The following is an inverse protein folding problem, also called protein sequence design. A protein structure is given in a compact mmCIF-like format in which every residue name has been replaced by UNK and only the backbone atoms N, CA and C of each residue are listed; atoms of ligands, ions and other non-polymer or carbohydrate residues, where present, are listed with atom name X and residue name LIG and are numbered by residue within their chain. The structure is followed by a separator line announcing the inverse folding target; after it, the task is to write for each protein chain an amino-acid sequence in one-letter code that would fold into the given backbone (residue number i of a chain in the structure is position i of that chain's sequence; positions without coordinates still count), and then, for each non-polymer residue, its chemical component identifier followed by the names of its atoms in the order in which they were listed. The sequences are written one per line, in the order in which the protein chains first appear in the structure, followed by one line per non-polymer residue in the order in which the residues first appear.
data_IF_415772396762
#
_entry.id   IF_415772396762
#
_cell.length_a   1.000
_cell.length_b   1.000
_cell.length_c   1.000
_cell.angle_alpha   90.00
_cell.angle_beta   90.00
_cell.angle_gamma   90.00
#
_symmetry.space_group_name_H-M   'P 1'
#
loop_
_entity.id
_entity.type
_entity.pdbx_description
1 polymer ?
#
# COMPACT_ATOMS: atom_id res chain seq x y z
N UNK A 1 -45.03 -64.04 -5.22
CA UNK A 1 -43.79 -63.19 -5.71
C UNK A 1 -42.49 -63.61 -4.93
N UNK A 2 -41.20 -64.11 -6.07
CA UNK A 2 -40.18 -65.17 -5.77
C UNK A 2 -39.08 -64.22 -4.59
N UNK A 3 -38.76 -64.65 -3.94
CA UNK A 3 -37.75 -64.50 -2.83
C UNK A 3 -36.62 -63.84 -3.41
N UNK A 4 -35.76 -64.07 -4.38
CA UNK A 4 -34.89 -63.37 -5.26
C UNK A 4 -34.83 -62.14 -5.77
N UNK A 5 -35.96 -61.40 -6.67
CA UNK A 5 -36.14 -60.25 -6.96
C UNK A 5 -36.24 -59.39 -5.41
N UNK A 6 -36.87 -59.90 -4.43
CA UNK A 6 -36.90 -58.95 -3.28
C UNK A 6 -35.58 -59.02 -2.96
N UNK A 7 -34.97 -59.62 -2.70
CA UNK A 7 -33.64 -59.91 -2.11
C UNK A 7 -32.44 -58.50 -2.99
N UNK A 8 -33.08 -58.78 -4.54
CA UNK A 8 -32.28 -57.94 -5.35
C UNK A 8 -32.32 -56.86 -5.05
N UNK A 9 -33.93 -56.08 -4.94
CA UNK A 9 -34.62 -54.65 -4.86
C UNK A 9 -33.62 -54.55 -3.77
N UNK A 10 -33.72 -55.03 -2.15
CA UNK A 10 -33.09 -54.78 -0.90
C UNK A 10 -31.65 -54.57 -1.27
N UNK A 11 -30.60 -55.39 -2.10
CA UNK A 11 -29.11 -54.86 -1.95
C UNK A 11 -28.95 -54.21 -2.61
N UNK A 12 -29.55 -53.55 -3.94
CA UNK A 12 -29.72 -52.40 -4.47
C UNK A 12 -29.91 -50.95 -3.81
N UNK A 13 -30.87 -51.07 -2.49
CA UNK A 13 -31.13 -49.90 -2.24
C UNK A 13 -29.90 -49.41 -0.55
N UNK A 14 -29.40 -50.70 -0.53
CA UNK A 14 -28.50 -50.80 0.57
C UNK A 14 -27.31 -49.87 0.05
N UNK A 15 -26.94 -50.21 -1.23
CA UNK A 15 -25.44 -49.85 -2.23
C UNK A 15 -26.22 -48.32 -2.49
N UNK A 16 -27.21 -48.03 -3.02
CA UNK A 16 -27.35 -46.52 -3.47
C UNK A 16 -27.14 -45.65 -1.91
N UNK A 17 -28.07 -46.18 -1.07
CA UNK A 17 -27.50 -45.20 0.79
C UNK A 17 -26.09 -45.20 1.07
N UNK A 18 -25.69 -46.19 0.82
CA UNK A 18 -24.20 -46.12 0.74
C UNK A 18 -23.20 -45.20 -0.02
N UNK A 19 -23.70 -44.95 -1.28
CA UNK A 19 -23.23 -44.15 -2.25
C UNK A 19 -23.76 -42.91 -1.89
N UNK A 20 -24.91 -42.54 -0.98
CA UNK A 20 -25.82 -41.58 -1.03
C UNK A 20 -24.50 -40.69 -0.17
N UNK A 21 -24.52 -41.42 1.29
CA UNK A 21 -24.13 -40.93 2.36
C UNK A 21 -22.29 -41.08 2.23
N UNK A 22 -21.80 -41.71 1.22
CA UNK A 22 -20.57 -41.42 1.21
C UNK A 22 -20.23 -40.08 0.30
N UNK A 23 -20.96 -40.16 -0.79
CA UNK A 23 -20.76 -38.70 -1.28
C UNK A 23 -21.08 -37.39 -0.35
N UNK A 24 -22.09 -37.85 0.80
CA UNK A 24 -22.54 -36.29 1.85
C UNK A 24 -20.92 -36.05 2.62
N UNK A 25 -20.49 -37.87 2.25
CA UNK A 25 -19.01 -37.07 3.46
C UNK A 25 -18.22 -36.76 2.72
N UNK A 26 -17.93 -37.02 1.66
CA UNK A 26 -16.85 -36.43 1.20
C UNK A 26 -17.16 -34.97 0.71
N UNK A 27 -18.34 -34.91 0.26
CA UNK A 27 -18.77 -33.28 -0.03
C UNK A 27 -18.63 -32.53 1.16
N UNK A 28 -18.88 -32.58 2.27
CA UNK A 28 -18.25 -32.08 3.19
C UNK A 28 -16.74 -31.76 4.08
N UNK A 29 -15.99 -32.97 3.87
CA UNK A 29 -14.87 -33.05 3.64
C UNK A 29 -13.70 -31.83 2.60
N UNK A 30 -14.51 -32.35 1.29
CA UNK A 30 -14.04 -31.26 0.27
C UNK A 30 -14.52 -29.51 0.77
N UNK A 31 -15.40 -29.70 1.25
CA UNK A 31 -15.87 -28.47 1.64
C UNK A 31 -15.07 -27.82 2.37
N UNK A 32 -15.17 -28.33 3.57
CA UNK A 32 -13.74 -27.93 4.38
C UNK A 32 -12.46 -27.65 4.72
N UNK A 33 -11.88 -28.91 3.49
CA UNK A 33 -10.43 -28.55 2.98
C UNK A 33 -10.60 -27.31 1.92
N UNK A 34 -11.11 -26.87 1.50
CA UNK A 34 -11.28 -25.71 0.69
C UNK A 34 -11.36 -24.11 1.63
N UNK A 35 -12.37 -24.67 2.47
CA UNK A 35 -12.42 -23.20 3.54
C UNK A 35 -10.92 -23.05 4.31
N UNK A 36 -10.40 -24.14 4.64
CA UNK A 36 -9.48 -24.10 5.24
C UNK A 36 -8.15 -23.78 4.21
N UNK A 37 -7.95 -24.41 3.28
CA UNK A 37 -7.24 -24.15 2.12
C UNK A 37 -7.12 -22.18 1.72
N UNK A 38 -8.50 -22.00 1.37
CA UNK A 38 -8.74 -20.79 0.96
C UNK A 38 -8.50 -19.95 1.95
N UNK A 39 -8.70 -20.14 3.09
CA UNK A 39 -8.16 -19.34 4.59
C UNK A 39 -6.80 -19.38 5.10
N UNK A 40 -5.87 -20.44 4.37
CA UNK A 40 -4.22 -20.24 4.57
C UNK A 40 -3.72 -19.39 3.99
N UNK A 41 -4.21 -19.75 2.66
CA UNK A 41 -3.61 -18.98 1.37
C UNK A 41 -3.95 -16.93 1.76
N UNK A 42 -5.90 -16.99 1.86
CA UNK A 42 -5.58 -15.31 2.50
C UNK A 42 -4.95 -14.88 3.30
N UNK A 43 -4.41 -15.68 4.59
CA UNK A 43 -3.24 -15.20 5.39
C UNK A 43 -2.13 -14.87 5.05
N UNK A 44 -1.51 -15.69 3.91
CA UNK A 44 0.07 -15.43 3.47
C UNK A 44 -0.41 -14.18 2.39
N UNK A 45 -1.34 -14.48 1.57
CA UNK A 45 -1.48 -13.50 0.70
C UNK A 45 -1.47 -11.88 1.56
N UNK A 46 -2.08 -11.52 2.83
CA UNK A 46 -1.80 -10.87 3.34
C UNK A 46 -0.25 -10.40 4.21
N UNK A 47 0.19 -10.82 4.79
CA UNK A 47 1.68 -11.21 4.67
C UNK A 47 2.36 -10.82 3.70
N UNK A 48 2.44 -11.21 2.26
CA UNK A 48 3.25 -10.87 1.16
C UNK A 48 3.34 -9.42 0.54
N UNK A 49 1.48 -8.81 0.77
CA UNK A 49 1.32 -7.47 0.87
C UNK A 49 1.88 -6.75 1.77
N UNK A 50 1.96 -7.36 2.92
CA UNK A 50 2.56 -6.33 4.20
C UNK A 50 3.81 -6.19 3.91
N UNK A 51 4.54 -7.25 3.68
CA UNK A 51 6.42 -7.02 3.08
C UNK A 51 6.74 -6.54 2.06
N UNK A 52 5.32 -6.81 1.02
CA UNK A 52 5.54 -5.67 0.17
C UNK A 52 5.28 -3.96 0.77
N UNK A 53 4.71 -4.02 1.19
CA UNK A 53 4.04 -2.46 1.59
C UNK A 53 5.57 -1.81 2.22
N UNK A 54 5.96 -2.84 3.30
CA UNK A 54 6.88 -2.51 4.35
C UNK A 54 8.45 -1.88 3.28
N UNK A 55 8.61 -3.20 2.34
CA UNK A 55 9.52 -2.48 1.52
C UNK A 55 9.58 -1.54 0.78
N UNK A 56 8.09 -1.17 -0.13
CA UNK A 56 8.06 0.07 -0.80
C UNK A 56 7.84 1.24 -0.28
N UNK A 57 7.64 1.38 1.28
CA UNK A 57 7.43 2.58 2.29
C UNK A 57 8.85 3.01 2.46
N UNK A 58 9.79 1.50 2.60
CA UNK A 58 11.47 1.93 3.23
C UNK A 58 12.33 2.77 2.08
N UNK A 59 11.74 1.98 1.16
CA UNK A 59 12.67 2.76 -0.33
C UNK A 59 11.89 4.33 -0.66
N UNK A 60 10.80 4.62 -0.55
CA UNK A 60 9.99 6.21 -0.61
C UNK A 60 10.43 6.96 0.36
N UNK A 61 10.83 6.39 1.78
CA UNK A 61 11.01 7.13 3.21
C UNK A 61 12.51 7.45 2.49
N UNK A 62 13.51 6.46 1.90
CA UNK A 62 14.52 6.76 1.30
C UNK A 62 15.10 7.94 0.27
N UNK A 63 14.02 7.86 -0.73
CA UNK A 63 14.34 9.12 -1.64
C UNK A 63 13.39 10.23 -1.18
N UNK A 64 12.13 10.35 0.03
CA UNK A 64 11.79 11.53 0.30
C UNK A 64 12.93 12.16 1.25
N UNK A 65 13.63 11.13 1.71
CA UNK A 65 14.88 11.86 2.63
C UNK A 65 15.82 12.57 1.71
N UNK A 66 16.36 11.97 0.82
CA UNK A 66 17.48 12.46 -0.37
C UNK A 66 16.97 13.27 -0.59
N UNK A 67 15.80 13.98 -0.96
CA UNK A 67 15.21 14.67 -1.84
C UNK A 67 15.21 16.27 -0.84
N UNK A 68 14.90 15.87 0.42
CA UNK A 68 14.66 16.81 1.47
C UNK A 68 16.26 17.29 1.82
N UNK A 69 17.47 16.72 1.55
CA UNK A 69 18.50 16.83 1.50
C UNK A 69 19.04 17.03 0.52
N UNK A 70 18.49 17.89 -0.32
CA UNK A 70 18.73 18.13 -2.16
C UNK A 70 20.07 19.46 -1.73
N UNK A 71 21.36 19.60 -2.07
CA UNK A 71 21.66 20.63 -2.28
C UNK A 71 21.30 22.03 -2.43
N UNK A 72 21.29 23.17 -1.71
CA UNK A 72 20.38 23.97 -1.89
C UNK A 72 18.97 24.14 -1.59
N UNK A 73 18.07 23.39 -1.57
CA UNK A 73 16.81 23.53 -1.33
C UNK A 73 16.62 23.79 -0.42
N UNK A 74 17.21 24.08 0.79
CA UNK A 74 16.87 24.29 2.38
C UNK A 74 17.01 26.04 1.84
N UNK A 75 18.51 26.83 1.84
CA UNK A 75 19.13 28.04 1.71
C UNK A 75 18.14 28.09 0.58
N UNK A 76 17.35 27.96 -0.02
CA UNK A 76 16.66 28.59 -1.17
C UNK A 76 15.35 28.71 -0.95
N UNK A 77 14.52 28.01 0.22
CA UNK A 77 13.56 28.17 0.69
C UNK A 77 13.67 29.33 1.54
N UNK A 78 14.81 29.31 2.58
CA UNK A 78 15.06 30.21 3.74
C UNK A 78 14.83 31.48 3.23
N UNK A 79 16.20 31.62 1.74
CA UNK A 79 16.00 32.93 0.77
C UNK A 79 14.14 33.50 0.44
N UNK A 80 13.02 32.41 0.73
CA UNK A 80 11.72 33.02 0.22
C UNK A 80 12.01 32.78 -1.73
N UNK A 81 13.19 31.61 -2.33
CA UNK A 81 13.30 31.33 -3.20
C UNK A 81 12.78 30.20 -3.67
N UNK A 82 11.35 30.37 -3.64
CA UNK A 82 10.37 28.95 -4.11
C UNK A 82 11.19 28.75 -5.26
N UNK A 83 10.79 29.32 -6.29
CA UNK A 83 11.64 28.77 -7.73
C UNK A 83 12.44 28.40 -7.93
N UNK A 84 13.71 28.71 -7.33
CA UNK A 84 15.27 27.57 -7.16
C UNK A 84 14.45 26.59 -6.32
N UNK A 85 14.12 26.76 -5.48
CA UNK A 85 13.62 25.45 -4.31
C UNK A 85 13.05 24.38 -5.19
N UNK A 86 12.30 24.48 -5.91
CA UNK A 86 11.08 23.71 -6.72
C UNK A 86 12.22 22.80 -8.11
N UNK A 87 13.29 24.17 -8.47
CA UNK A 87 13.76 23.79 -9.49
C UNK A 87 15.15 22.47 -8.86
N UNK A 88 15.43 23.04 -7.67
CA UNK A 88 16.63 22.11 -7.18
C UNK A 88 15.84 20.74 -6.88
N UNK A 89 14.70 20.74 -6.18
CA UNK A 89 13.35 19.19 -6.18
C UNK A 89 13.70 19.15 -7.36
N UNK A 90 13.05 19.40 -8.35
CA UNK A 90 12.98 18.94 -9.12
C UNK A 90 13.96 17.77 -10.34
N UNK A 91 14.93 18.64 -9.79
CA UNK A 91 16.33 17.60 -10.68
C UNK A 91 17.03 16.60 -9.53
N UNK A 92 16.63 16.76 -8.55
CA UNK A 92 16.51 15.57 -7.98
C UNK A 92 15.40 14.54 -8.01
N UNK A 93 14.61 14.40 -8.12
CA UNK A 93 13.13 13.79 -8.35
C UNK A 93 13.51 13.16 -9.93
N UNK A 94 14.02 13.55 -10.69
CA UNK A 94 14.56 12.87 -12.17
C UNK A 94 15.41 11.64 -11.59
N UNK A 95 16.38 11.93 -10.67
CA UNK A 95 16.76 10.49 -10.79
C UNK A 95 16.23 9.19 -10.20
N UNK A 96 15.17 9.61 -9.72
CA UNK A 96 14.20 8.51 -9.25
C UNK A 96 12.78 8.30 -9.69
N UNK A 97 12.73 8.99 -10.74
CA UNK A 97 11.95 8.61 -11.71
C UNK A 97 10.41 9.41 -11.29
N UNK A 98 9.91 10.29 -10.41
CA UNK A 98 9.33 10.29 -9.71
C UNK A 98 8.47 12.21 -9.41
N UNK A 99 7.35 12.09 -9.26
CA UNK A 99 7.04 13.20 -9.47
C UNK A 99 7.18 14.38 -7.89
N UNK A 100 8.03 15.83 -7.64
CA UNK A 100 8.37 16.38 -7.01
C UNK A 100 7.26 16.97 -6.37
N UNK A 101 7.58 16.38 -5.10
CA UNK A 101 6.33 17.26 -3.96
C UNK A 101 7.02 18.10 -2.94
N UNK A 102 6.24 19.71 -2.66
CA UNK A 102 7.19 20.39 -1.92
C UNK A 102 6.26 21.22 -0.98
N UNK A 103 6.04 21.33 0.53
CA UNK A 103 5.19 21.83 1.24
C UNK A 103 5.75 22.74 1.88
N UNK A 104 5.10 24.08 1.97
CA UNK A 104 5.58 25.36 2.51
C UNK A 104 5.72 24.84 4.11
N UNK A 105 5.96 26.03 5.32
CA UNK A 105 5.86 26.15 6.96
C UNK A 105 4.64 26.16 7.43
N UNK A 106 3.84 26.38 6.69
CA UNK A 106 2.04 26.59 6.92
C UNK A 106 1.62 25.18 6.39
N UNK A 107 2.09 23.96 5.74
CA UNK A 107 1.62 22.97 5.07
C UNK A 107 0.86 22.96 4.27
N UNK A 108 1.33 24.38 3.21
CA UNK A 108 0.35 24.29 1.76
C UNK A 108 1.18 23.78 0.95
N UNK A 109 0.82 23.29 -0.21
CA UNK A 109 1.62 23.12 -1.05
C UNK A 109 2.22 24.07 -1.66
N UNK A 110 3.31 24.37 -2.43
CA UNK A 110 4.04 25.39 -3.21
C UNK A 110 3.98 25.58 -4.74
N UNK A 111 3.24 23.92 -5.18
CA UNK A 111 2.92 24.44 -6.71
C UNK A 111 1.33 24.15 -7.09
N UNK A 112 0.96 24.40 -8.04
CA UNK A 112 -0.11 24.48 -8.87
C UNK A 112 0.00 22.89 -9.70
N UNK A 113 -0.78 22.22 -9.35
CA UNK A 113 -0.83 20.78 -9.58
C UNK A 113 -0.45 19.82 -8.73
N UNK A 114 0.54 20.75 -7.61
CA UNK A 114 0.44 19.38 -6.42
C UNK A 114 -0.68 18.31 -5.99
N UNK A 115 -0.19 17.24 -6.16
CA UNK A 115 -1.36 16.15 -5.02
C UNK A 115 -1.62 16.39 -3.90
N UNK A 116 -3.16 16.53 -3.22
CA UNK A 116 -3.54 16.84 -2.34
C UNK A 116 -2.55 16.04 -1.41
N UNK A 117 -1.74 17.53 -0.35
CA UNK A 117 -0.81 16.84 0.75
C UNK A 117 -2.07 16.85 1.79
N UNK A 118 -1.91 15.56 2.57
CA UNK A 118 -2.92 15.60 3.93
C UNK A 118 -2.22 16.47 5.20
N UNK A 119 -2.96 17.38 5.72
CA UNK A 119 -2.72 18.01 7.49
C UNK A 119 -1.66 16.94 7.73
N UNK A 120 -2.19 15.69 8.29
CA UNK A 120 -1.73 14.34 9.65
C UNK A 120 -0.32 14.33 8.98
N UNK A 121 -0.31 14.53 7.83
CA UNK A 121 1.19 13.60 6.96
C UNK A 121 2.08 15.19 7.68
N UNK A 122 1.68 16.35 6.99
CA UNK A 122 2.89 17.29 7.35
C UNK A 122 3.00 17.48 8.85
N UNK A 123 1.76 17.09 9.40
CA UNK A 123 2.32 17.25 11.21
C UNK A 123 3.25 16.41 11.89
N UNK A 124 2.97 14.85 10.95
CA UNK A 124 3.86 13.81 11.05
C UNK A 124 5.31 14.39 10.72
N UNK A 125 5.48 14.64 9.40
CA UNK A 125 6.72 15.28 8.92
C UNK A 125 7.38 16.51 9.98
N UNK A 126 6.89 17.22 10.13
CA UNK A 126 7.15 18.38 11.15
C UNK A 126 7.79 17.89 12.21
N UNK A 127 6.88 16.78 12.89
CA UNK A 127 7.54 15.91 14.13
C UNK A 127 8.63 15.34 14.00
N UNK A 128 9.45 15.35 12.57
CA UNK A 128 10.45 14.50 12.38
C UNK A 128 10.00 12.87 11.77
N UNK A 129 9.18 12.65 11.55
CA UNK A 129 9.08 11.66 10.77
C UNK A 129 8.93 11.51 9.61
N UNK A 130 8.86 10.52 8.72
CA UNK A 130 8.98 10.14 7.17
C UNK A 130 7.57 9.48 6.66
N UNK A 131 6.14 9.91 6.85
CA UNK A 131 5.25 9.48 6.44
C UNK A 131 5.61 9.12 4.74
N UNK A 132 4.93 8.15 4.57
CA UNK A 132 4.65 7.54 3.35
C UNK A 132 2.94 6.91 3.54
N UNK A 133 1.90 7.35 2.45
CA UNK A 133 0.74 7.23 2.41
C UNK A 133 0.13 6.67 1.12
N UNK A 134 -1.11 6.27 0.61
CA UNK A 134 -1.78 6.40 -0.37
C UNK A 134 -2.64 7.62 -0.52
N UNK A 135 -2.53 8.47 -1.45
CA UNK A 135 -3.82 9.46 -1.57
C UNK A 135 -4.68 9.39 -2.80
N UNK A 136 -5.82 9.27 -2.45
CA UNK A 136 -6.81 9.64 -4.11
C UNK A 136 -6.41 10.83 -4.69
N UNK A 137 -6.52 10.95 -5.61
CA UNK A 137 -6.44 12.51 -6.56
C UNK A 137 -7.37 11.82 -7.76
N UNK A 138 -7.96 12.93 -8.67
CA UNK A 138 -8.61 13.37 -9.75
C UNK A 138 -7.70 11.93 -10.95
N UNK A 139 -7.93 11.37 -11.23
CA UNK A 139 -7.69 9.71 -11.98
C UNK A 139 -6.89 8.88 -11.43
N UNK A 140 -6.46 8.71 -9.98
CA UNK A 140 -5.90 7.74 -9.70
C UNK A 140 -5.44 7.47 -7.99
N UNK A 141 -5.18 6.38 -7.65
CA UNK A 141 -4.13 6.19 -6.41
C UNK A 141 -3.08 6.78 -6.58
N UNK A 142 -2.32 7.72 -5.63
CA UNK A 142 -0.73 8.06 -5.42
C UNK A 142 -0.46 7.74 -4.47
N UNK A 143 1.34 7.31 -4.53
CA UNK A 143 1.78 6.83 -2.79
C UNK A 143 2.69 8.57 -2.99
N UNK A 144 2.48 8.69 -2.05
CA UNK A 144 2.81 9.93 -1.53
C UNK A 144 4.48 10.36 -0.04
N UNK A 145 4.58 9.98 -0.41
CA UNK A 145 6.44 10.26 1.00
C UNK A 145 6.77 11.75 1.10
N UNK A 146 6.97 12.28 2.03
CA UNK A 146 7.32 13.12 2.40
C UNK A 146 8.66 12.89 3.62
N UNK A 147 9.65 14.40 3.71
CA UNK A 147 10.51 14.36 4.65
C UNK A 147 10.52 15.57 5.13
N UNK A 148 10.98 15.85 6.15
CA UNK A 148 11.63 17.16 6.94
C UNK A 148 12.22 17.72 6.30
N UNK A 149 12.69 18.62 5.58
CA UNK A 149 13.81 19.58 5.05
C UNK A 149 14.09 20.76 6.20
N UNK A 150 15.22 20.96 7.11
CA UNK A 150 15.49 21.33 8.06
C UNK A 150 17.09 22.19 7.94
N UNK A 151 16.69 23.43 8.64
CA UNK A 151 17.99 24.86 8.74
C UNK A 151 18.47 24.71 10.10
N UNK A 152 20.12 24.32 10.02
CA UNK A 152 20.71 24.56 11.47
C UNK A 152 19.50 23.60 12.67
N UNK A 153 19.09 22.42 12.39
CA UNK A 153 17.79 21.81 12.97
C UNK A 153 16.03 22.29 13.08
N UNK A 154 16.16 23.37 12.94
CA UNK A 154 14.43 23.69 12.57
C UNK A 154 13.86 23.62 11.66
N UNK A 155 13.00 22.62 11.86
CA UNK A 155 12.15 22.52 10.62
C UNK A 155 11.27 23.69 9.41
N UNK A 156 11.60 23.63 8.59
CA UNK A 156 11.14 24.82 7.57
C UNK A 156 10.21 25.37 6.20
N UNK A 157 10.33 22.99 6.15
CA UNK A 157 9.27 22.93 5.37
C UNK A 157 9.48 20.95 5.04
N UNK A 158 8.19 20.51 4.12
CA UNK A 158 8.21 19.25 3.90
C UNK A 158 8.86 19.03 2.27
N UNK A 159 9.53 18.26 1.96
CA UNK A 159 9.86 17.62 0.54
C UNK A 159 9.86 16.39 0.30
N UNK A 160 9.55 15.85 -0.75
CA UNK A 160 9.34 14.45 -0.67
C UNK A 160 9.01 13.96 -2.28
N UNK A 161 8.05 13.35 -2.63
CA UNK A 161 8.02 12.70 -3.99
C UNK A 161 6.67 12.54 -3.87
N UNK A 162 5.73 11.60 -5.38
CA UNK A 162 4.66 11.15 -5.34
C UNK A 162 4.78 9.98 -6.28
N UNK A 163 3.96 9.01 -6.81
CA UNK A 163 4.07 8.18 -8.20
C UNK A 163 2.78 7.35 -7.82
N UNK A 164 1.94 7.04 -8.98
CA UNK A 164 0.82 6.44 -8.98
C UNK A 164 1.05 5.47 -8.49
#
# INVERSE_FOLDING_TARGET
MSLRPALFLVMALVVLAAFAVAGLVTGRQLESSLLTRTEDDLVSAGMLLGDRWTSTAGMRMMHAKELAEAPGLAEALMAGDVGGASQDLTSAAEAFGEAPVLVDASGAPYASGSIPVPADLVDATRSGDMPVTVVEVEGGLHLLALAPVKMDGEWIAAAGSSTP
#
